data_IF_891434963642
#
_entry.id   IF_891434963642
#
_cell.length_a   1.000
_cell.length_b   1.000
_cell.length_c   1.000
_cell.angle_alpha   90.00
_cell.angle_beta   90.00
_cell.angle_gamma   90.00
#
_symmetry.space_group_name_H-M   'P 1'
#
loop_
_entity.id
_entity.type
_entity.pdbx_description
1 polymer ?
#
# COMPACT_ATOMS: atom_id res chain seq x y z
N UNK A 1 -26.99 15.17 -3.85
CA UNK A 1 -26.73 13.85 -3.03
C UNK A 1 -25.12 13.33 -3.45
N UNK A 2 -24.12 14.38 -2.46
CA UNK A 2 -23.53 13.45 -2.95
C UNK A 2 -23.16 11.92 -2.95
N UNK A 3 -22.40 10.98 -3.56
CA UNK A 3 -22.26 9.73 -3.24
C UNK A 3 -21.28 10.00 -2.73
N UNK A 4 -21.36 9.21 -1.76
CA UNK A 4 -19.81 8.70 -1.02
C UNK A 4 -19.29 7.75 -1.40
N UNK A 5 -17.89 8.05 -2.14
CA UNK A 5 -17.21 7.26 -2.60
C UNK A 5 -16.92 6.00 -1.79
N UNK A 6 -17.50 4.97 -1.46
CA UNK A 6 -17.15 4.20 -0.38
C UNK A 6 -16.08 3.11 -0.31
N UNK A 7 -15.39 3.42 0.63
CA UNK A 7 -14.83 2.57 0.72
C UNK A 7 -14.94 0.81 0.06
N UNK A 8 -14.17 0.04 -0.60
CA UNK A 8 -14.53 -1.11 -1.53
C UNK A 8 -15.22 -1.49 -0.14
N UNK A 9 -16.71 -2.45 -0.72
CA UNK A 9 -17.66 -3.16 -0.10
C UNK A 9 -17.82 -4.57 -0.46
N UNK A 10 -16.77 -4.61 -1.62
CA UNK A 10 -16.89 -5.79 -2.24
C UNK A 10 -16.29 -7.44 -1.07
N UNK A 11 -17.08 -8.46 -1.34
CA UNK A 11 -16.40 -9.04 -0.93
C UNK A 11 -15.24 -9.41 -1.19
N UNK A 12 -14.37 -10.61 -0.47
CA UNK A 12 -12.75 -11.35 -1.08
C UNK A 12 -13.14 -11.99 -2.13
N UNK A 13 -13.94 -12.63 -2.12
CA UNK A 13 -14.37 -13.00 -3.83
C UNK A 13 -14.27 -12.83 -5.21
N UNK A 14 -15.04 -11.54 -4.72
CA UNK A 14 -15.06 -10.13 -5.77
C UNK A 14 -13.70 -9.52 -6.00
N UNK A 15 -12.55 -9.26 -4.99
CA UNK A 15 -11.57 -8.82 -4.94
C UNK A 15 -10.62 -9.85 -5.65
N UNK A 16 -11.21 -11.12 -5.27
CA UNK A 16 -10.11 -11.97 -6.03
C UNK A 16 -10.43 -12.35 -7.45
N UNK A 17 -11.53 -12.19 -8.15
CA UNK A 17 -12.27 -11.95 -9.06
C UNK A 17 -11.95 -11.15 -9.86
N UNK A 18 -11.86 -9.86 -9.83
CA UNK A 18 -10.98 -8.65 -10.60
C UNK A 18 -9.56 -8.75 -10.58
N UNK A 19 -9.39 -9.20 -9.36
CA UNK A 19 -7.65 -9.23 -9.55
C UNK A 19 -6.55 -10.06 -10.47
N UNK A 20 -7.81 -11.42 -10.63
CA UNK A 20 -7.50 -12.39 -12.01
C UNK A 20 -8.25 -11.97 -13.29
N UNK A 21 -8.35 -10.70 -13.00
CA UNK A 21 -9.20 -11.00 -14.59
C UNK A 21 -8.24 -9.78 -15.63
N UNK A 22 -8.17 -9.65 -16.77
CA UNK A 22 -7.08 -9.13 -17.41
C UNK A 22 -7.41 -7.13 -17.92
N UNK A 23 -7.27 -6.87 -16.53
CA UNK A 23 -7.94 -5.77 -16.35
C UNK A 23 -6.63 -4.87 -15.72
N UNK A 24 -6.54 -3.62 -15.77
CA UNK A 24 -5.36 -2.98 -15.51
C UNK A 24 -4.84 -2.81 -13.66
N UNK A 25 -6.19 -3.11 -13.24
CA UNK A 25 -6.62 -2.96 -11.08
C UNK A 25 -7.31 -3.63 -11.37
N UNK A 26 -7.83 -4.64 -10.17
CA UNK A 26 -6.67 -4.02 -9.12
C UNK A 26 -5.53 -5.19 -9.59
N UNK A 27 -4.32 -4.73 -8.78
CA UNK A 27 -2.95 -5.61 -9.03
C UNK A 27 -1.95 -5.56 -8.02
N UNK A 28 -0.77 -5.67 -8.17
CA UNK A 28 0.29 -5.99 -6.65
C UNK A 28 0.51 -4.70 -6.01
N UNK A 29 -0.46 -3.64 -5.91
CA UNK A 29 -0.51 -2.42 -4.98
C UNK A 29 -1.57 -2.45 -4.00
N UNK A 30 -2.53 -3.05 -4.78
CA UNK A 30 -3.70 -3.31 -4.25
C UNK A 30 -3.57 -4.50 -3.45
N UNK A 31 -2.90 -5.33 -3.74
CA UNK A 31 -2.80 -6.52 -2.88
C UNK A 31 -2.13 -6.30 -1.68
N UNK A 32 -0.67 -4.89 -1.75
CA UNK A 32 0.13 -4.99 -0.76
C UNK A 32 -0.72 -4.07 0.31
N UNK A 33 -1.82 -3.36 0.01
CA UNK A 33 -2.74 -2.68 0.52
C UNK A 33 -3.44 -3.22 1.35
N UNK A 34 -4.30 -4.42 0.79
CA UNK A 34 -5.20 -5.57 1.44
C UNK A 34 -4.05 -6.55 2.24
N UNK A 35 -3.09 -6.68 2.03
CA UNK A 35 -2.06 -7.79 2.38
C UNK A 35 -2.06 -6.80 4.11
N UNK A 36 -1.84 -5.43 3.89
CA UNK A 36 -1.23 -4.61 5.06
C UNK A 36 -2.84 -4.22 6.43
N UNK A 37 -3.99 -4.42 5.95
CA UNK A 37 -5.20 -4.33 6.11
C UNK A 37 -5.50 -5.78 7.07
N UNK A 38 -5.20 -6.93 6.34
CA UNK A 38 -5.35 -7.85 6.99
C UNK A 38 -4.23 -8.23 8.19
N UNK A 39 -3.39 -7.49 8.34
CA UNK A 39 -2.28 -7.65 9.63
C UNK A 39 -2.72 -7.18 10.18
N UNK A 40 -3.28 -5.64 9.83
CA UNK A 40 -3.71 -4.34 11.00
C UNK A 40 -5.04 -5.17 11.78
N UNK A 41 -5.89 -6.17 10.97
CA UNK A 41 -7.22 -6.70 11.62
C UNK A 41 -6.83 -7.86 12.22
N UNK A 42 -5.93 -8.57 12.08
CA UNK A 42 -5.41 -9.67 13.32
C UNK A 42 -4.44 -8.96 14.67
N UNK A 43 -4.03 -7.93 13.96
CA UNK A 43 -3.34 -7.13 15.33
C UNK A 43 -4.38 -6.69 16.35
N UNK A 44 -5.93 -6.11 15.61
CA UNK A 44 -6.57 -5.42 16.78
C UNK A 44 -7.61 -6.96 17.11
N UNK A 45 -7.80 -8.09 16.39
CA UNK A 45 -8.33 -8.88 17.34
C UNK A 45 -7.90 -9.34 18.31
N UNK A 46 -6.06 -9.76 18.24
CA UNK A 46 -5.01 -9.76 19.62
C UNK A 46 -5.11 -8.93 20.90
N UNK A 47 -4.67 -7.87 19.72
CA UNK A 47 -5.41 -6.06 21.30
C UNK A 47 -6.58 -6.25 21.98
N UNK A 48 -7.64 -6.97 21.27
CA UNK A 48 -9.19 -7.16 22.33
C UNK A 48 -9.03 -8.25 22.87
N UNK A 49 -8.28 -9.16 22.66
CA UNK A 49 -7.81 -10.39 23.74
C UNK A 49 -7.22 -10.53 24.70
N UNK A 50 -6.07 -8.87 24.33
CA UNK A 50 -5.17 -8.27 25.66
C UNK A 50 -5.81 -7.41 26.43
N UNK A 51 -7.11 -7.38 26.12
CA UNK A 51 -8.11 -6.37 26.91
C UNK A 51 -6.74 -4.66 26.65
N UNK A 52 -6.23 -4.24 25.59
CA UNK A 52 -5.29 -3.06 25.20
C UNK A 52 -6.12 -2.46 24.24
N UNK A 53 -7.19 -1.38 25.04
CA UNK A 53 -8.05 -0.51 23.87
C UNK A 53 -7.15 0.40 23.28
N UNK A 54 -6.28 0.98 23.71
CA UNK A 54 -5.44 2.18 22.19
C UNK A 54 -5.32 1.30 21.60
N UNK A 55 -4.33 -0.21 21.56
CA UNK A 55 -3.84 -0.67 20.90
C UNK A 55 -4.66 -0.89 19.43
N UNK A 56 -5.98 -1.54 19.87
CA UNK A 56 -7.30 -1.99 19.18
C UNK A 56 -7.85 -0.54 18.64
N UNK A 57 -7.98 1.03 18.97
CA UNK A 57 -7.80 1.86 18.56
C UNK A 57 -6.50 2.17 17.39
N UNK A 58 -5.77 1.91 17.22
CA UNK A 58 -4.37 2.16 16.61
C UNK A 58 -4.53 1.19 15.54
N UNK A 59 -4.94 -0.30 15.58
CA UNK A 59 -4.97 -1.29 14.74
C UNK A 59 -5.79 -0.82 14.00
N UNK A 60 -6.96 -0.31 13.97
CA UNK A 60 -8.52 -0.12 13.60
C UNK A 60 -7.88 0.62 12.35
N UNK A 61 -7.79 2.20 12.69
CA UNK A 61 -7.18 3.05 12.38
C UNK A 61 -6.27 2.57 10.91
N UNK A 62 -5.30 1.80 11.29
CA UNK A 62 -4.41 1.31 10.37
C UNK A 62 -5.19 0.76 9.38
N UNK A 63 -5.72 -0.21 9.90
CA UNK A 63 -6.71 -1.38 9.19
C UNK A 63 -8.13 -0.59 8.10
N UNK A 64 -8.50 0.53 8.31
CA UNK A 64 -9.23 1.61 7.56
C UNK A 64 -8.20 2.25 6.38
N UNK A 65 -6.76 2.68 7.42
CA UNK A 65 -6.27 3.52 5.76
C UNK A 65 -5.44 2.71 4.94
N UNK A 66 -5.18 1.03 5.23
CA UNK A 66 -4.65 0.39 4.58
C UNK A 66 -6.10 0.14 3.83
N UNK A 67 -7.56 -0.01 3.73
CA UNK A 67 -8.31 -0.11 2.95
C UNK A 67 -8.58 0.81 2.17
N UNK A 68 -8.49 2.38 2.62
CA UNK A 68 -8.74 3.17 1.66
C UNK A 68 -7.41 3.14 0.63
N UNK A 69 -6.16 2.46 1.09
CA UNK A 69 -4.92 2.86 -0.35
C UNK A 69 -5.24 2.03 -0.85
N UNK A 70 -5.83 1.05 -1.20
CA UNK A 70 -6.48 -0.07 -2.41
C UNK A 70 -7.18 0.91 -3.32
N UNK A 71 -8.07 1.42 -3.08
CA UNK A 71 -8.89 2.62 -3.67
C UNK A 71 -7.84 3.59 -4.53
N UNK A 72 -6.96 4.07 -3.83
CA UNK A 72 -6.18 5.06 -3.93
C UNK A 72 -5.01 4.74 -5.06
N UNK A 73 -4.71 3.20 -4.70
CA UNK A 73 -3.69 3.14 -5.63
C UNK A 73 -4.38 2.09 -6.93
N UNK A 74 -5.53 1.81 -6.83
CA UNK A 74 -6.33 1.66 -8.14
C UNK A 74 -6.96 3.06 -9.16
N UNK A 75 -6.81 3.79 -8.46
CA UNK A 75 -7.06 5.05 -9.02
C UNK A 75 -5.52 5.52 -9.54
N UNK A 76 -4.60 5.99 -8.92
CA UNK A 76 -3.40 6.30 -9.13
C UNK A 76 -2.64 5.72 -10.49
N UNK A 77 -3.04 3.78 -10.27
CA UNK A 77 -2.27 3.36 -11.33
C UNK A 77 -3.36 3.67 -12.61
N UNK A 78 -4.88 3.96 -12.86
CA UNK A 78 -5.08 4.20 -13.75
C UNK A 78 -4.72 5.93 -14.80
N UNK A 79 -4.63 6.15 -13.50
CA UNK A 79 -3.66 7.78 -14.21
C UNK A 79 -1.89 7.40 -15.18
N UNK A 80 -1.64 6.35 -14.48
CA UNK A 80 -0.56 6.11 -15.36
C UNK A 80 -1.08 5.32 -16.35
N UNK A 81 -1.99 4.71 -16.37
CA UNK A 81 -2.56 3.94 -18.05
C UNK A 81 -3.23 5.02 -18.69
N UNK A 82 -3.54 6.14 -18.81
CA UNK A 82 -4.24 7.16 -19.12
C UNK A 82 -2.80 7.94 -19.72
N UNK A 83 -2.13 7.99 -18.78
CA UNK A 83 -0.78 8.57 -19.06
C UNK A 83 0.25 7.70 -20.52
N UNK A 84 0.01 6.60 -20.34
CA UNK A 84 0.52 5.55 -21.48
C UNK A 84 -0.20 5.51 -22.75
N UNK A 85 -1.62 5.76 -22.61
CA UNK A 85 -2.19 6.15 -23.82
C UNK A 85 -1.98 7.18 -24.68
N UNK A 86 -1.63 8.21 -23.76
CA UNK A 86 -1.32 9.54 -24.95
C UNK A 86 -0.53 9.15 -26.33
N UNK A 87 -0.68 10.08 -27.09
CA UNK A 87 -0.84 10.03 -28.97
C UNK A 87 1.41 10.06 -28.51
N UNK A 88 1.47 9.46 -29.40
CA UNK A 88 3.07 9.22 -29.72
C UNK A 88 3.35 9.94 -30.52
N UNK A 89 4.77 10.45 -30.87
CA UNK A 89 5.40 11.03 -31.95
C UNK A 89 6.03 12.43 -31.46
N UNK A 90 6.90 12.90 -32.29
CA UNK A 90 8.17 13.90 -32.22
C UNK A 90 7.31 15.26 -31.70
N UNK A 91 5.89 15.55 -31.94
CA UNK A 91 5.73 16.51 -31.20
C UNK A 91 4.66 16.49 -29.93
N UNK A 92 4.60 15.10 -29.37
CA UNK A 92 3.81 14.78 -28.19
C UNK A 92 5.03 14.25 -27.03
N UNK A 93 6.34 13.93 -27.68
CA UNK A 93 6.84 12.81 -26.47
C UNK A 93 7.42 13.85 -25.49
N UNK A 94 7.44 14.98 -25.29
CA UNK A 94 7.88 15.75 -24.28
C UNK A 94 6.79 15.88 -23.17
N UNK A 95 5.96 15.84 -23.89
CA UNK A 95 4.48 16.06 -22.72
C UNK A 95 4.17 15.36 -22.36
N UNK A 96 3.95 13.64 -23.45
CA UNK A 96 3.85 12.80 -22.81
C UNK A 96 4.35 11.88 -21.72
N UNK A 97 6.21 12.52 -22.16
CA UNK A 97 7.04 11.87 -20.94
C UNK A 97 6.59 12.22 -19.78
N UNK A 98 6.50 14.02 -19.58
CA UNK A 98 6.28 14.45 -18.52
C UNK A 98 4.88 13.88 -17.74
N UNK A 99 3.67 13.66 -18.81
CA UNK A 99 2.73 12.97 -18.12
C UNK A 99 3.13 11.59 -17.33
N UNK A 100 3.64 10.89 -17.97
CA UNK A 100 3.68 9.53 -17.53
C UNK A 100 4.86 9.73 -16.41
N UNK A 101 5.74 11.00 -15.93
CA UNK A 101 6.27 10.59 -15.12
C UNK A 101 5.81 11.47 -13.96
N UNK A 102 5.11 12.07 -14.38
CA UNK A 102 3.85 13.07 -12.95
C UNK A 102 3.06 11.95 -12.52
N UNK A 103 2.43 10.90 -13.49
CA UNK A 103 1.51 9.57 -13.34
C UNK A 103 2.33 8.70 -12.19
N UNK A 104 3.75 8.75 -12.67
CA UNK A 104 4.28 7.09 -11.46
C UNK A 104 4.87 8.15 -10.20
N UNK A 105 5.05 8.84 -10.43
CA UNK A 105 5.37 9.96 -8.81
C UNK A 105 3.90 9.40 -8.32
N UNK A 106 2.90 10.09 -8.62
CA UNK A 106 1.52 10.06 -7.96
C UNK A 106 1.22 8.60 -7.89
N UNK A 107 1.51 7.22 -8.72
CA UNK A 107 0.96 6.02 -8.14
C UNK A 107 2.47 5.59 -6.99
N UNK A 108 3.12 6.14 -6.84
CA UNK A 108 4.05 5.91 -5.78
C UNK A 108 3.89 6.23 -4.51
N UNK A 109 2.97 7.51 -4.04
CA UNK A 109 2.52 7.80 -3.18
C UNK A 109 1.66 7.28 -2.47
N UNK A 110 0.71 6.11 -2.82
CA UNK A 110 -0.12 5.45 -1.75
C UNK A 110 1.20 4.51 -1.54
N UNK A 111 1.47 3.65 -2.50
CA UNK A 111 2.56 2.43 -1.82
C UNK A 111 3.64 2.69 -1.29
N UNK A 112 4.07 4.35 -0.94
CA UNK A 112 4.78 4.68 0.16
C UNK A 112 4.09 4.42 1.44
N UNK A 113 3.03 5.33 1.82
CA UNK A 113 2.04 5.16 2.68
C UNK A 113 1.54 3.34 3.15
N UNK A 114 1.26 2.62 2.38
CA UNK A 114 1.36 1.18 2.54
C UNK A 114 2.79 0.76 3.61
N UNK A 115 3.90 0.88 2.74
CA UNK A 115 4.82 0.82 3.82
C UNK A 115 4.72 1.39 5.22
N UNK A 116 4.66 2.68 5.14
CA UNK A 116 4.44 3.36 6.30
C UNK A 116 3.57 2.45 7.11
N UNK A 117 2.28 2.08 6.92
CA UNK A 117 1.06 1.31 7.51
C UNK A 117 1.61 0.17 8.38
N UNK A 118 2.29 -0.49 7.10
CA UNK A 118 2.93 -2.08 7.55
C UNK A 118 3.98 -1.71 8.32
N UNK A 119 5.37 -1.11 8.66
CA UNK A 119 5.74 -0.66 9.62
C UNK A 119 5.21 -0.22 10.91
N UNK A 120 4.56 0.51 11.16
CA UNK A 120 3.05 0.87 11.92
C UNK A 120 2.48 -0.33 12.65
N UNK A 121 2.17 -1.32 11.92
CA UNK A 121 1.62 -2.71 12.21
C UNK A 121 2.59 -3.63 12.92
N UNK A 122 4.15 -3.92 12.37
CA UNK A 122 4.80 -4.53 13.43
C UNK A 122 5.46 -4.04 14.36
N UNK A 123 5.31 -2.42 14.62
CA UNK A 123 5.56 -1.75 15.84
C UNK A 123 4.56 -2.51 16.72
N UNK A 124 2.86 -2.32 16.47
CA UNK A 124 2.12 -2.77 17.30
C UNK A 124 2.40 -4.10 17.55
N UNK A 125 2.26 -5.29 16.48
CA UNK A 125 2.84 -6.61 17.11
C UNK A 125 3.90 -6.88 18.24
N UNK A 126 4.73 -5.89 17.98
CA UNK A 126 5.81 -6.09 19.04
C UNK A 126 5.61 -5.31 20.00
N UNK A 127 4.65 -4.46 20.49
CA UNK A 127 3.67 -3.88 22.12
C UNK A 127 3.23 -5.18 22.57
N UNK A 128 2.46 -5.48 21.84
CA UNK A 128 1.35 -6.79 21.97
C UNK A 128 2.23 -8.57 22.67
N UNK A 129 2.94 -8.40 21.67
CA UNK A 129 4.15 -9.46 22.57
C UNK A 129 3.89 -10.22 23.36
N UNK A 130 4.29 -8.74 24.75
CA UNK A 130 4.46 -9.63 26.02
C UNK A 130 3.03 -9.35 26.70
N UNK A 131 2.33 -9.39 26.38
CA UNK A 131 0.73 -9.42 26.42
C UNK A 131 0.19 -10.88 25.69
N UNK A 132 0.03 -11.05 25.28
CA UNK A 132 0.35 -12.03 24.28
C UNK A 132 0.18 -13.50 24.83
N UNK A 133 -1.03 -14.06 25.10
CA UNK A 133 -1.22 -15.65 25.70
C UNK A 133 -0.72 -16.29 24.49
N UNK A 134 0.00 -17.72 25.07
CA UNK A 134 0.37 -18.56 24.04
C UNK A 134 -0.54 -18.93 22.72
N UNK A 135 -1.88 -19.13 22.86
CA UNK A 135 -2.95 -19.30 21.87
C UNK A 135 -2.32 -18.13 20.75
N UNK A 136 -2.22 -16.83 20.83
CA UNK A 136 -2.47 -16.01 20.24
C UNK A 136 -1.34 -15.48 19.51
N UNK A 137 0.02 -16.28 19.87
CA UNK A 137 1.08 -16.02 19.31
C UNK A 137 2.00 -16.24 18.15
N UNK A 138 0.89 -17.41 17.17
CA UNK A 138 0.40 -17.17 15.62
C UNK A 138 -0.16 -16.13 15.12
N UNK A 139 -1.17 -15.80 15.46
CA UNK A 139 -1.65 -14.77 14.83
C UNK A 139 -0.70 -13.52 14.64
N UNK A 140 -0.11 -13.16 16.14
CA UNK A 140 1.23 -11.95 15.78
C UNK A 140 1.98 -12.32 15.19
N UNK A 141 2.52 -13.88 14.70
CA UNK A 141 3.53 -14.14 13.40
C UNK A 141 2.67 -14.23 12.38
N UNK A 142 1.66 -14.81 11.96
CA UNK A 142 0.61 -14.46 10.87
C UNK A 142 0.22 -12.88 10.46
N UNK A 143 0.65 -12.04 11.58
CA UNK A 143 0.14 -10.40 11.03
C UNK A 143 1.65 -9.74 10.68
N UNK A 144 2.29 -10.47 11.70
CA UNK A 144 3.89 -10.08 11.01
C UNK A 144 4.37 -10.69 9.45
N UNK A 145 4.27 -11.46 9.33
CA UNK A 145 4.09 -12.55 7.99
C UNK A 145 3.64 -11.18 6.62
N UNK A 146 2.48 -11.31 6.87
CA UNK A 146 1.45 -10.76 5.98
C UNK A 146 1.64 -8.96 6.17
N UNK A 147 1.88 -8.21 7.22
CA UNK A 147 2.72 -7.31 7.01
C UNK A 147 4.06 -6.89 6.38
N UNK A 148 4.74 -7.60 6.53
CA UNK A 148 6.50 -7.95 5.80
C UNK A 148 5.81 -8.17 3.96
N UNK A 149 4.86 -9.03 3.65
CA UNK A 149 4.52 -9.12 2.61
C UNK A 149 4.32 -7.87 1.59
N UNK A 150 3.27 -7.47 2.78
CA UNK A 150 2.79 -5.96 1.84
C UNK A 150 3.58 -4.83 1.43
N UNK A 151 4.37 -4.36 2.92
CA UNK A 151 5.50 -3.49 2.81
C UNK A 151 6.60 -3.82 1.18
N UNK A 152 7.05 -5.05 1.69
CA UNK A 152 7.93 -5.98 0.49
C UNK A 152 7.63 -5.52 -0.96
N UNK A 153 6.10 -5.53 -1.43
CA UNK A 153 5.27 -5.48 -2.37
C UNK A 153 5.21 -4.01 -2.77
N UNK A 154 5.07 -2.72 -1.94
CA UNK A 154 4.68 -2.16 -1.92
C UNK A 154 5.89 -1.05 -2.49
N UNK A 155 7.02 -1.74 -1.44
CA UNK A 155 8.37 -0.96 -1.80
C UNK A 155 8.70 -1.46 -3.27
N UNK A 156 8.80 -2.69 -3.98
CA UNK A 156 9.29 -2.60 -5.21
C UNK A 156 8.36 -2.17 -5.71
N UNK A 157 6.93 -2.23 -6.20
CA UNK A 157 6.62 -1.24 -6.77
C UNK A 157 7.06 0.45 -6.85
N UNK A 158 7.05 1.05 -5.88
CA UNK A 158 7.72 2.57 -5.91
C UNK A 158 9.11 2.01 -6.62
N UNK A 159 10.24 1.21 -6.51
CA UNK A 159 11.34 1.23 -7.12
C UNK A 159 11.08 1.28 -8.22
N UNK A 160 10.08 0.42 -8.89
CA UNK A 160 9.91 0.23 -10.39
C UNK A 160 9.45 1.35 -10.73
N UNK A 161 8.56 1.94 -10.21
CA UNK A 161 7.67 3.17 -10.61
C UNK A 161 9.15 4.61 -11.05
N UNK A 162 9.80 4.36 -10.28
CA UNK A 162 10.91 5.79 -9.90
C UNK A 162 12.06 5.07 -10.86
N UNK A 163 12.32 4.12 -11.16
CA UNK A 163 13.51 3.70 -11.66
C UNK A 163 13.58 4.30 -13.30
N UNK A 164 12.32 4.99 -13.54
CA UNK A 164 12.26 5.32 -15.19
C UNK A 164 12.55 6.89 -15.17
N UNK A 165 12.59 7.58 -13.68
CA UNK A 165 12.35 8.47 -13.65
C UNK A 165 14.05 9.53 -13.33
N UNK A 166 14.46 10.93 -13.33
CA UNK A 166 15.26 11.76 -13.62
C UNK A 166 15.22 11.62 -11.73
N UNK A 167 16.73 11.97 -11.24
CA UNK A 167 16.70 12.25 -9.88
C UNK A 167 15.78 14.21 -9.92
N UNK A 168 14.97 13.48 -8.40
CA UNK A 168 14.44 15.18 -8.09
C UNK A 168 14.06 15.03 -6.35
N UNK A 169 13.59 15.99 -6.14
CA UNK A 169 13.53 16.12 -4.77
C UNK A 169 12.31 15.38 -4.38
N UNK A 170 11.09 15.30 -4.93
CA UNK A 170 10.07 13.98 -4.81
C UNK A 170 10.39 12.57 -4.94
N UNK A 171 11.47 12.33 -6.07
CA UNK A 171 11.78 11.16 -5.86
C UNK A 171 12.76 10.91 -4.77
N UNK A 172 13.85 11.71 -4.55
CA UNK A 172 14.04 10.93 -3.13
C UNK A 172 13.51 10.91 -2.06
N UNK A 173 12.61 12.23 -2.31
CA UNK A 173 11.81 11.85 -1.09
C UNK A 173 11.11 10.61 -0.59
N UNK A 174 10.03 10.31 -1.21
CA UNK A 174 9.62 8.99 -1.21
C UNK A 174 10.87 8.25 -0.91
N UNK A 175 11.98 8.05 -1.41
CA UNK A 175 12.78 6.52 -1.22
C UNK A 175 13.26 6.85 0.07
N UNK A 176 13.62 8.19 0.75
CA UNK A 176 13.82 8.17 2.27
C UNK A 176 12.66 7.71 3.09
N UNK A 177 11.95 8.06 2.83
CA UNK A 177 10.32 7.62 3.74
C UNK A 177 10.56 6.00 3.52
N UNK A 178 10.83 5.15 2.31
CA UNK A 178 10.91 3.94 2.50
C UNK A 178 11.78 3.16 2.91
N UNK A 179 12.80 3.98 3.89
CA UNK A 179 14.13 3.44 4.26
C UNK A 179 15.27 3.17 3.61
N UNK A 180 15.06 3.79 1.99
CA UNK A 180 15.80 3.50 1.22
C UNK A 180 17.12 4.31 1.27
N UNK A 181 18.13 4.04 1.89
CA UNK A 181 19.14 5.21 2.12
C UNK A 181 19.92 5.03 0.52
N UNK A 182 20.50 6.41 0.01
CA UNK A 182 21.01 6.57 -0.94
C UNK A 182 22.28 5.77 -0.21
N UNK A 183 22.53 4.96 -1.28
CA UNK A 183 23.46 3.83 -1.04
C UNK A 183 24.21 3.24 -2.26
N UNK A 184 24.96 3.33 -3.25
CA UNK A 184 25.90 2.98 -3.89
C UNK A 184 25.72 2.31 -5.11
N UNK A 185 25.95 3.43 -5.97
CA UNK A 185 26.04 3.00 -7.22
C UNK A 185 27.23 2.46 -7.59
#
# INVERSE_FOLDING_TARGET
>A
MAHDAGVDTGTVTDFLDRLAARTPTPAGGSVAAQCTAQAAALVAMVARYCEAPELVERAELLMARARQLVVEDERAFGAVADAWALPRGASYDEERTAAIGAALLGASEPQAQVVEAAIEVLVLIDLLRPAARAGLRSDLVAAGEVARAGSAIARMNVESNLRALPDSEARSRLLRRMGVAKGSA
#
